data_IF_445799548928
#
_entry.id   IF_445799548928
#
_cell.length_a   1.000
_cell.length_b   1.000
_cell.length_c   1.000
_cell.angle_alpha   90.00
_cell.angle_beta   90.00
_cell.angle_gamma   90.00
#
_symmetry.space_group_name_H-M   'P 1'
#
loop_
_entity.id
_entity.type
_entity.pdbx_description
1 polymer ?
#
# COMPACT_ATOMS: atom_id res chain seq x y z
N UNK A 1 -3.34 24.90 -6.90
CA UNK A 1 -1.81 23.95 -7.43
C UNK A 1 -1.76 22.72 -6.44
N UNK A 2 -1.96 21.50 -6.72
CA UNK A 2 -1.52 20.38 -5.55
C UNK A 2 -0.26 20.01 -5.02
N UNK A 3 -0.25 19.87 -3.89
CA UNK A 3 0.77 19.90 -3.00
C UNK A 3 1.07 18.55 -2.29
N UNK A 4 2.24 18.16 -2.81
CA UNK A 4 2.03 16.98 -2.06
C UNK A 4 3.31 16.57 -0.53
N UNK A 5 2.76 15.96 -0.15
CA UNK A 5 4.29 15.65 1.23
C UNK A 5 4.49 14.24 1.02
N UNK A 6 5.63 13.93 0.98
CA UNK A 6 6.53 12.52 1.38
C UNK A 6 6.63 12.27 2.69
N UNK A 7 6.46 11.07 2.93
CA UNK A 7 7.30 10.82 4.15
C UNK A 7 7.26 9.10 4.15
N UNK A 8 8.21 9.09 5.33
CA UNK A 8 8.88 7.80 5.47
C UNK A 8 7.50 7.03 6.27
N UNK A 9 7.03 5.87 5.78
CA UNK A 9 6.24 5.02 6.29
C UNK A 9 6.60 4.39 7.42
N UNK A 10 5.63 4.12 8.25
CA UNK A 10 5.88 3.76 10.02
C UNK A 10 5.25 2.64 10.01
N UNK A 11 5.45 1.40 11.13
CA UNK A 11 4.48 1.12 11.55
C UNK A 11 2.53 1.65 11.58
N UNK A 12 2.79 2.56 12.07
CA UNK A 12 1.07 3.50 12.46
C UNK A 12 0.73 3.05 10.70
N UNK A 13 1.34 3.44 9.74
CA UNK A 13 0.50 3.72 8.45
C UNK A 13 -0.14 1.71 7.96
N UNK A 14 0.32 0.82 8.77
CA UNK A 14 -0.28 -0.17 8.12
C UNK A 14 -1.54 -0.48 7.60
N UNK A 15 -2.34 -0.14 7.99
CA UNK A 15 -4.04 -0.01 7.58
C UNK A 15 -3.86 0.65 5.95
N UNK A 16 -3.11 1.51 6.17
CA UNK A 16 -3.68 2.81 4.64
C UNK A 16 -2.57 2.33 3.54
N UNK A 17 -1.21 1.20 4.49
CA UNK A 17 -0.36 0.67 3.32
C UNK A 17 -1.48 -0.21 2.70
N UNK A 18 -1.80 -1.46 3.20
CA UNK A 18 -2.93 -2.28 3.30
C UNK A 18 -3.63 -2.10 2.10
N UNK A 19 -4.73 -1.23 2.41
CA UNK A 19 -5.87 -0.81 1.85
C UNK A 19 -4.98 -0.11 0.13
N UNK A 20 -4.18 0.88 -0.17
CA UNK A 20 -3.44 0.86 -1.37
C UNK A 20 -3.00 -0.06 -1.86
N UNK A 21 -2.38 -1.28 -1.08
CA UNK A 21 -2.11 -2.75 -2.15
C UNK A 21 -3.58 -3.53 -2.24
N UNK A 22 -4.34 -3.70 -1.69
CA UNK A 22 -5.82 -4.55 -2.01
C UNK A 22 -6.39 -3.49 -3.15
N UNK A 23 -6.49 -2.08 -3.26
CA UNK A 23 -7.28 -1.42 -4.05
C UNK A 23 -6.02 -1.28 -5.32
N UNK A 24 -4.90 -0.86 -5.31
CA UNK A 24 -4.40 -0.91 -6.32
C UNK A 24 -3.98 -2.06 -6.74
N UNK A 25 -2.84 -2.99 -5.99
CA UNK A 25 -2.37 -4.29 -6.41
C UNK A 25 -2.96 -5.57 -7.10
N UNK A 26 -3.99 -5.78 -6.09
CA UNK A 26 -5.08 -6.89 -6.81
C UNK A 26 -5.62 -6.23 -7.52
N UNK A 27 -6.29 -5.13 -8.06
CA UNK A 27 -6.98 -4.53 -9.10
C UNK A 27 -6.65 -4.64 -10.28
N UNK A 28 -4.86 -3.56 -10.28
CA UNK A 28 -4.50 -3.18 -11.21
C UNK A 28 -3.05 -3.74 -12.29
N UNK A 29 -2.65 -4.59 -11.05
CA UNK A 29 -0.65 -4.85 -11.39
C UNK A 29 -1.61 -6.22 -12.47
N UNK A 30 -0.53 -6.21 -13.47
CA UNK A 30 -0.01 -7.42 -14.46
C UNK A 30 0.12 -8.72 -14.08
N UNK A 31 1.09 -8.85 -13.06
CA UNK A 31 0.70 -10.32 -11.94
C UNK A 31 -0.55 -10.44 -11.91
N UNK A 32 -0.47 -9.92 -10.76
CA UNK A 32 -2.26 -10.16 -9.71
C UNK A 32 -3.09 -10.40 -10.72
N UNK A 33 -3.32 -9.93 -11.93
CA UNK A 33 -4.48 -9.73 -13.07
C UNK A 33 -4.60 -11.08 -13.70
N UNK A 34 -2.85 -11.50 -14.31
CA UNK A 34 -2.61 -13.20 -14.55
C UNK A 34 -2.62 -14.12 -14.02
N UNK A 35 -2.94 -14.62 -12.71
CA UNK A 35 -3.30 -15.13 -11.51
C UNK A 35 -4.97 -15.30 -11.12
N UNK A 36 -5.48 -13.87 -11.72
CA UNK A 36 -6.49 -13.74 -10.72
C UNK A 36 -6.52 -13.71 -9.31
N UNK A 37 -5.68 -13.05 -9.17
CA UNK A 37 -5.47 -12.76 -7.74
C UNK A 37 -6.34 -11.69 -6.62
N UNK A 38 -7.32 -12.90 -5.58
CA UNK A 38 -8.10 -12.23 -4.61
C UNK A 38 -8.34 -11.11 -3.81
N UNK A 39 -8.59 -10.39 -3.28
CA UNK A 39 -8.92 -9.83 -2.48
C UNK A 39 -7.68 -10.19 -1.62
N UNK A 40 -8.44 -11.46 -0.71
CA UNK A 40 -7.95 -12.21 0.35
C UNK A 40 -6.56 -13.14 -0.13
N UNK A 41 -6.45 -13.46 -1.32
CA UNK A 41 -4.61 -13.87 -1.58
C UNK A 41 -3.82 -12.61 -1.25
N UNK A 42 -4.23 -11.49 -1.65
CA UNK A 42 -3.57 -9.93 -1.90
C UNK A 42 -3.72 -9.54 -0.26
N UNK A 43 -4.36 -9.54 0.58
CA UNK A 43 -4.17 -9.74 2.30
C UNK A 43 -3.24 -10.87 2.60
N UNK A 44 -3.06 -12.26 2.95
CA UNK A 44 -1.82 -13.19 2.57
C UNK A 44 -0.64 -12.58 2.51
N UNK A 45 -0.57 -12.68 1.10
CA UNK A 45 0.53 -12.28 0.75
C UNK A 45 1.49 -10.93 1.11
N UNK A 46 0.45 -9.86 0.89
CA UNK A 46 1.26 -8.40 1.51
C UNK A 46 0.93 -7.97 3.41
N UNK A 47 0.07 -9.22 3.58
CA UNK A 47 0.01 -8.55 5.34
C UNK A 47 1.36 -8.60 6.08
N UNK A 48 2.03 -9.07 5.64
CA UNK A 48 3.51 -9.38 6.90
C UNK A 48 4.23 -8.75 6.28
N UNK A 49 4.55 -8.18 4.97
CA UNK A 49 5.65 -7.03 4.66
C UNK A 49 5.06 -5.78 5.18
N UNK A 50 3.38 -5.50 5.25
CA UNK A 50 2.94 -4.13 5.48
C UNK A 50 3.16 -3.79 7.14
N UNK A 51 2.59 -4.98 7.63
CA UNK A 51 2.38 -5.24 9.23
C UNK A 51 3.69 -5.13 9.86
N UNK A 52 5.04 -5.89 9.33
CA UNK A 52 6.50 -5.44 9.87
C UNK A 52 6.53 -3.84 9.56
N UNK A 53 6.64 -3.38 8.82
CA UNK A 53 6.23 -1.68 8.47
C UNK A 53 7.90 -0.85 8.27
N UNK A 54 8.88 -1.95 8.38
CA UNK A 54 10.42 -1.66 8.68
C UNK A 54 11.20 -1.50 8.14
N UNK A 55 10.81 -1.29 6.33
CA UNK A 55 11.14 -1.27 5.11
C UNK A 55 11.64 0.51 5.34
N UNK A 56 12.91 0.66 5.80
CA UNK A 56 13.03 1.99 6.02
C UNK A 56 12.97 2.79 4.72
N UNK A 57 13.15 2.36 3.49
CA UNK A 57 13.09 2.87 2.20
C UNK A 57 11.58 3.07 1.63
N UNK A 58 10.57 2.36 2.46
CA UNK A 58 9.10 2.28 1.97
C UNK A 58 8.45 4.48 2.21
N UNK A 59 7.95 4.53 1.21
CA UNK A 59 7.68 6.13 1.39
C UNK A 59 6.49 6.45 0.74
N UNK A 60 5.19 7.40 1.66
CA UNK A 60 4.29 7.64 1.77
C UNK A 60 4.23 8.98 0.70
N UNK A 61 2.94 9.23 -0.25
CA UNK A 61 3.09 10.43 -0.83
C UNK A 61 1.42 11.09 0.18
N UNK A 62 0.96 12.02 0.32
CA UNK A 62 -0.21 12.71 0.89
C UNK A 62 -0.13 13.84 -0.09
N UNK A 63 -1.78 13.84 -0.72
CA UNK A 63 -2.46 15.13 -0.94
C UNK A 63 -2.77 16.11 0.01
N UNK A 64 -2.19 17.45 0.29
CA UNK A 64 -2.17 18.05 1.27
C UNK A 64 -3.40 18.38 1.58
N UNK A 65 -4.63 18.57 0.76
CA UNK A 65 -5.93 18.43 0.74
C UNK A 65 -6.54 17.29 1.62
N UNK A 66 -6.04 15.79 2.17
CA UNK A 66 -6.60 15.44 2.27
C UNK A 66 -6.35 14.50 4.00
N UNK A 67 -5.40 15.67 4.50
CA UNK A 67 -4.80 15.10 5.50
C UNK A 67 -5.44 15.62 7.03
#
# INVERSE_FOLDING_TARGET
MTTYTFVQATEKDEEKILEFLFAQFAVSDPISKSIKLTKGDAIELFCDDARLGTNKYSTLIYDDRER
#
